data_IF_739923422198
#
_entry.id   IF_739923422198
#
_cell.length_a   1.000
_cell.length_b   1.000
_cell.length_c   1.000
_cell.angle_alpha   90.00
_cell.angle_beta   90.00
_cell.angle_gamma   90.00
#
_symmetry.space_group_name_H-M   'P 1'
#
loop_
_entity.id
_entity.type
_entity.pdbx_description
1 polymer ?
#
# COMPACT_ATOMS: atom_id res chain seq x y z
N UNK A 1 -16.52 5.66 21.24
CA UNK A 1 -16.25 6.99 19.78
C UNK A 1 -15.44 5.90 18.91
N UNK A 2 -16.23 5.05 18.14
CA UNK A 2 -16.02 4.13 16.78
C UNK A 2 -15.07 5.28 16.48
N UNK A 3 -13.24 4.79 16.38
CA UNK A 3 -12.70 5.04 15.51
C UNK A 3 -12.96 4.56 13.95
N UNK A 4 -13.75 5.35 13.04
CA UNK A 4 -14.13 4.76 11.94
C UNK A 4 -12.25 4.48 11.61
N UNK A 5 -12.38 3.05 11.23
CA UNK A 5 -11.06 2.04 10.80
C UNK A 5 -11.21 2.54 9.66
N UNK A 6 -11.23 3.15 8.60
CA UNK A 6 -10.56 3.79 7.06
C UNK A 6 -9.45 2.33 7.08
N UNK A 7 -10.29 1.42 6.61
CA UNK A 7 -9.88 -0.06 6.43
C UNK A 7 -8.03 0.60 5.93
N UNK A 8 -7.56 0.41 7.00
CA UNK A 8 -5.89 0.85 7.05
C UNK A 8 -5.29 0.85 5.65
N UNK A 9 -3.99 1.61 5.50
CA UNK A 9 -3.59 2.04 4.00
C UNK A 9 -3.01 0.40 3.34
N UNK A 10 -2.57 -0.47 4.68
CA UNK A 10 -2.28 -1.99 4.47
C UNK A 10 -3.45 -2.59 3.75
N UNK A 11 -4.81 -2.74 4.15
CA UNK A 11 -5.97 -3.27 3.82
C UNK A 11 -6.75 -2.73 2.33
N UNK A 12 -6.34 -1.61 2.19
CA UNK A 12 -6.63 -0.76 1.21
C UNK A 12 -5.69 -1.16 -0.26
N UNK A 13 -4.32 -1.50 0.43
CA UNK A 13 -3.25 -2.21 -0.79
C UNK A 13 -3.30 -3.39 -1.04
N UNK A 14 -3.96 -3.95 0.29
CA UNK A 14 -3.54 -5.48 -0.64
C UNK A 14 -5.16 -5.92 -1.16
N UNK A 15 -6.08 -4.81 -1.14
CA UNK A 15 -7.12 -5.09 -1.94
C UNK A 15 -6.99 -4.76 -3.15
N UNK A 16 -6.12 -3.42 -3.58
CA UNK A 16 -5.43 -2.80 -4.46
C UNK A 16 -5.07 -4.06 -6.06
N UNK A 17 -3.97 -4.71 -4.73
CA UNK A 17 -2.79 -5.40 -5.03
C UNK A 17 -3.74 -6.71 -6.14
N UNK A 18 -4.69 -7.03 -5.68
CA UNK A 18 -5.64 -8.10 -5.90
C UNK A 18 -6.40 -7.80 -7.04
N UNK A 19 -7.26 -6.72 -7.02
CA UNK A 19 -7.47 -6.08 -8.14
C UNK A 19 -6.70 -6.01 -9.33
N UNK A 20 -5.58 -5.73 -8.93
CA UNK A 20 -4.32 -5.54 -10.30
C UNK A 20 -4.45 -7.03 -10.48
N UNK A 21 -5.13 -8.42 -9.85
CA UNK A 21 -4.47 -9.72 -10.21
C UNK A 21 -3.13 -9.73 -10.09
N UNK A 22 -1.79 -9.13 -9.33
CA UNK A 22 -0.90 -9.33 -8.96
C UNK A 22 -1.12 -10.25 -7.65
N UNK A 23 0.24 -10.56 -7.35
CA UNK A 23 0.99 -11.69 -6.37
C UNK A 23 1.87 -10.59 -5.41
N UNK A 24 1.94 -10.72 -4.23
CA UNK A 24 2.74 -10.00 -3.35
C UNK A 24 4.00 -9.46 -3.79
N UNK A 25 4.77 -10.87 -4.59
CA UNK A 25 6.29 -11.15 -5.06
C UNK A 25 6.30 -10.11 -6.50
N UNK A 26 5.01 -10.06 -7.23
CA UNK A 26 5.34 -9.03 -8.60
C UNK A 26 5.06 -7.61 -8.24
N UNK A 27 4.18 -7.35 -6.96
CA UNK A 27 3.89 -5.86 -6.28
C UNK A 27 5.19 -5.31 -5.84
N UNK A 28 5.72 -6.20 -5.29
CA UNK A 28 7.34 -5.70 -4.19
C UNK A 28 8.30 -5.78 -5.81
N UNK A 29 8.67 -6.72 -6.57
CA UNK A 29 9.74 -6.34 -7.53
C UNK A 29 9.10 -4.85 -8.27
N UNK A 30 7.65 -4.92 -8.95
CA UNK A 30 7.35 -3.67 -9.96
C UNK A 30 7.39 -2.89 -8.57
N UNK A 31 7.25 -2.43 -7.55
CA UNK A 31 7.79 -1.50 -6.55
C UNK A 31 9.03 -0.75 -6.13
N UNK A 32 9.97 -1.90 -6.71
CA UNK A 32 10.89 -2.14 -5.99
C UNK A 32 11.26 -2.20 -4.72
N UNK A 33 10.45 -2.62 -3.93
CA UNK A 33 10.62 -3.09 -2.09
C UNK A 33 10.81 -4.33 -2.18
N UNK A 34 11.49 -5.20 -1.17
CA UNK A 34 11.40 -6.09 -0.59
C UNK A 34 10.41 -7.11 -0.44
N UNK A 35 9.93 -8.29 -1.08
CA UNK A 35 8.51 -9.10 -0.41
C UNK A 35 8.07 -9.16 1.04
N UNK A 36 9.11 -9.23 1.84
CA UNK A 36 8.80 -9.15 3.35
C UNK A 36 8.14 -8.23 3.98
N UNK A 37 8.92 -6.20 3.37
CA UNK A 37 8.46 -5.62 3.60
C UNK A 37 7.13 -4.76 2.79
N UNK A 38 6.55 -5.01 1.78
CA UNK A 38 5.33 -4.90 1.09
C UNK A 38 4.49 -6.00 2.51
N UNK A 39 4.55 -7.25 2.84
CA UNK A 39 3.99 -8.50 3.44
C UNK A 39 3.72 -7.39 4.86
N UNK A 40 4.42 -6.95 5.89
CA UNK A 40 4.31 -5.94 6.76
C UNK A 40 3.44 -4.71 6.84
N UNK A 41 3.64 -4.11 5.45
CA UNK A 41 3.10 -3.30 4.94
C UNK A 41 1.30 -3.66 4.95
N UNK A 42 1.03 -4.63 4.25
CA UNK A 42 -0.44 -4.97 3.66
C UNK A 42 -0.98 -5.65 5.53
N UNK A 43 -0.08 -6.02 6.30
CA UNK A 43 -0.65 -6.47 7.44
C UNK A 43 -0.66 -4.80 8.85
N UNK A 44 -0.31 -3.95 8.20
CA UNK A 44 -0.60 -2.76 8.91
C UNK A 44 0.90 -2.78 10.14
N UNK A 45 1.84 -3.65 9.69
CA UNK A 45 3.38 -3.87 10.75
C UNK A 45 4.29 -2.81 10.72
N UNK A 46 4.31 -1.89 9.36
CA UNK A 46 5.10 -1.29 8.75
C UNK A 46 4.31 0.04 8.10
N UNK A 47 5.02 0.97 8.96
CA UNK A 47 4.82 2.27 7.99
C UNK A 47 5.56 2.45 6.66
N UNK A 48 5.15 2.80 5.66
CA UNK A 48 5.89 3.01 4.67
C UNK A 48 6.26 4.98 4.83
N UNK A 49 7.18 4.79 3.95
CA UNK A 49 7.60 6.59 3.76
C UNK A 49 6.75 7.67 2.44
N UNK A 50 6.58 8.42 1.68
CA UNK A 50 6.18 8.90 1.15
C UNK A 50 6.76 8.45 -0.15
N UNK A 51 7.57 8.39 -0.38
CA UNK A 51 8.75 7.90 -1.46
C UNK A 51 8.35 6.49 -1.90
N UNK A 52 7.59 5.24 -0.91
CA UNK A 52 7.21 4.08 -1.33
C UNK A 52 6.25 4.23 -1.51
N UNK A 53 4.90 5.21 -0.87
CA UNK A 53 4.10 5.05 -1.21
C UNK A 53 3.53 5.66 -2.62
N UNK A 54 4.77 6.57 -3.47
CA UNK A 54 4.86 6.63 -4.39
C UNK A 54 5.03 5.93 -5.95
N UNK A 55 6.21 4.51 -5.46
CA UNK A 55 6.37 3.83 -5.64
C UNK A 55 5.42 2.41 -6.13
N UNK A 56 4.80 2.26 -4.80
CA UNK A 56 3.38 1.48 -5.00
C UNK A 56 2.03 2.09 -5.68
N UNK A 57 1.73 3.09 -5.78
CA UNK A 57 0.73 3.99 -6.51
C UNK A 57 1.22 3.83 -7.99
N UNK A 58 2.62 3.82 -8.29
CA UNK A 58 2.88 3.68 -9.52
C UNK A 58 2.82 2.42 -10.22
N UNK A 59 3.23 1.52 -9.39
CA UNK A 59 3.48 -0.14 -9.77
C UNK A 59 1.57 -0.77 -10.12
N UNK A 60 0.91 -0.48 -8.73
CA UNK A 60 -0.92 -0.11 -8.62
C UNK A 60 -1.43 0.74 -10.10
N UNK A 61 -0.73 1.41 -10.42
CA UNK A 61 -1.77 2.34 -11.36
C UNK A 61 -2.83 3.62 -11.12
N UNK A 62 -2.30 4.04 -9.66
CA UNK A 62 -3.35 4.55 -9.07
C UNK A 62 -2.57 5.63 -8.90
N UNK A 63 -3.37 6.84 -8.23
CA UNK A 63 -2.85 8.42 -7.86
C UNK A 63 -2.44 8.23 -6.20
N UNK A 64 -0.63 8.70 -6.06
CA UNK A 64 -0.16 8.71 -5.27
C UNK A 64 -0.77 9.72 -4.13
N UNK A 65 -2.00 10.56 -4.19
CA UNK A 65 -2.42 11.10 -3.17
C UNK A 65 -3.46 10.58 -2.41
N UNK A 66 -3.89 9.40 -3.35
CA UNK A 66 -5.36 8.39 -2.84
C UNK A 66 -4.39 7.32 -1.75
N UNK A 67 -3.21 6.85 -1.81
CA UNK A 67 -2.41 6.55 -0.77
C UNK A 67 -2.11 7.50 0.29
N UNK A 68 -1.67 8.56 0.35
CA UNK A 68 -1.11 9.58 1.11
C UNK A 68 -2.67 9.79 2.16
N UNK A 69 -3.90 10.06 1.85
CA UNK A 69 -4.89 9.98 2.64
C UNK A 69 -5.31 8.44 2.97
N UNK A 70 -5.12 7.47 2.73
CA UNK A 70 -5.49 6.02 3.62
C UNK A 70 -3.86 6.07 3.99
N UNK A 71 -3.08 6.90 4.10
CA UNK A 71 -1.94 6.46 5.15
C UNK A 71 -2.05 8.07 6.51
N UNK A 72 -2.92 9.00 6.21
CA UNK A 72 -3.01 9.67 6.98
C UNK A 72 -2.23 10.75 7.04
N UNK A 73 -1.35 10.95 6.20
CA UNK A 73 -0.11 11.79 5.53
C UNK A 73 -0.81 13.17 4.84
N UNK A 74 -2.07 13.34 4.48
CA UNK A 74 -2.76 14.44 3.85
C UNK A 74 -4.50 14.83 4.21
#
# INVERSE_FOLDING_TARGET
MVSLDVGGLGEFLREQRRAARLSLRQLADAAGVSNPYLSQIERGLRKPSAEILQQLAKALRISAETLYVQAGIL
#
